data_IF_869239994536
#
_entry.id   IF_869239994536
#
_cell.length_a   1.000
_cell.length_b   1.000
_cell.length_c   1.000
_cell.angle_alpha   90.00
_cell.angle_beta   90.00
_cell.angle_gamma   90.00
#
_symmetry.space_group_name_H-M   'P 1'
#
loop_
_entity.id
_entity.type
_entity.pdbx_description
1 polymer ?
#
# COMPACT_ATOMS: atom_id res chain seq x y z
N UNK A 1 20.15 -15.09 -73.26
CA UNK A 1 19.56 -14.60 -72.01
C UNK A 1 20.81 -13.44 -70.86
N UNK A 2 20.60 -12.33 -71.37
CA UNK A 2 21.06 -11.64 -70.27
C UNK A 2 20.55 -11.63 -68.69
N UNK A 3 20.89 -12.23 -67.45
CA UNK A 3 20.31 -11.88 -67.02
C UNK A 3 20.66 -10.54 -66.02
N UNK A 4 19.74 -10.07 -65.70
CA UNK A 4 19.62 -9.15 -64.95
C UNK A 4 20.15 -8.68 -63.46
N UNK A 5 21.34 -8.61 -63.52
CA UNK A 5 22.04 -8.84 -62.35
C UNK A 5 21.50 -7.22 -61.14
N UNK A 6 20.60 -6.83 -62.01
CA UNK A 6 20.78 -5.15 -61.28
C UNK A 6 19.13 -5.41 -60.50
N UNK A 7 18.24 -6.64 -60.15
CA UNK A 7 17.25 -6.84 -59.39
C UNK A 7 17.52 -7.44 -58.12
N UNK A 8 18.68 -8.62 -58.12
CA UNK A 8 18.77 -9.07 -56.49
C UNK A 8 19.81 -8.32 -55.97
N UNK A 9 20.42 -7.49 -56.52
CA UNK A 9 21.65 -6.10 -55.98
C UNK A 9 20.83 -5.21 -55.25
N UNK A 10 19.23 -5.19 -55.85
CA UNK A 10 18.50 -3.91 -54.79
C UNK A 10 17.93 -4.79 -53.81
N UNK A 11 17.66 -5.96 -53.91
CA UNK A 11 16.52 -6.56 -52.96
C UNK A 11 18.01 -7.03 -52.22
N UNK A 12 19.16 -7.11 -51.77
CA UNK A 12 20.20 -7.54 -51.23
C UNK A 12 20.41 -6.04 -50.43
N UNK A 13 20.69 -4.93 -51.10
CA UNK A 13 20.57 -3.84 -50.46
C UNK A 13 19.67 -3.16 -49.48
N UNK A 14 18.03 -3.31 -50.05
CA UNK A 14 16.89 -3.53 -48.85
C UNK A 14 16.91 -4.55 -48.04
N UNK A 15 17.51 -5.45 -48.04
CA UNK A 15 17.33 -6.39 -46.95
C UNK A 15 18.96 -6.05 -45.62
N UNK A 16 20.08 -5.54 -46.49
CA UNK A 16 20.91 -4.80 -45.73
C UNK A 16 20.44 -3.52 -44.73
N UNK A 17 19.56 -2.91 -45.12
CA UNK A 17 18.55 -1.91 -44.48
C UNK A 17 17.67 -2.55 -43.30
N UNK A 18 17.17 -3.40 -43.92
CA UNK A 18 16.00 -4.12 -42.94
C UNK A 18 16.38 -4.20 -41.84
N UNK A 19 18.07 -5.10 -42.14
CA UNK A 19 18.88 -5.86 -41.11
C UNK A 19 19.27 -5.38 -39.98
N UNK A 20 20.15 -4.29 -40.19
CA UNK A 20 20.50 -2.73 -39.97
C UNK A 20 19.24 -2.42 -39.14
N UNK A 21 17.98 -2.12 -39.24
CA UNK A 21 16.86 -1.29 -38.68
C UNK A 21 16.48 -2.49 -37.69
N UNK A 22 16.38 -3.68 -38.22
CA UNK A 22 16.18 -4.80 -37.41
C UNK A 22 17.29 -5.20 -35.59
N UNK A 23 18.53 -5.32 -36.34
CA UNK A 23 19.52 -5.20 -35.01
C UNK A 23 19.78 -3.82 -34.14
N UNK A 24 19.42 -2.81 -34.41
CA UNK A 24 19.45 -1.13 -33.99
C UNK A 24 18.08 -1.28 -33.01
N UNK A 25 16.35 -1.85 -33.88
CA UNK A 25 15.55 -2.09 -33.21
C UNK A 25 15.98 -3.15 -31.19
N UNK A 26 16.29 -4.32 -31.61
CA UNK A 26 16.68 -5.01 -30.99
C UNK A 26 18.16 -5.03 -29.95
N UNK A 27 18.71 -4.31 -29.99
CA UNK A 27 20.52 -4.27 -29.56
C UNK A 27 19.54 -2.80 -28.76
N UNK A 28 19.57 -1.53 -29.05
CA UNK A 28 18.74 -0.76 -28.37
C UNK A 28 17.84 -0.05 -27.96
N UNK A 29 16.24 0.00 -28.97
CA UNK A 29 15.05 0.28 -28.79
C UNK A 29 14.30 -0.62 -27.76
N UNK A 30 14.51 -2.07 -28.00
CA UNK A 30 14.07 -2.63 -27.00
C UNK A 30 14.12 -2.75 -26.02
N UNK A 31 15.75 -2.66 -25.68
CA UNK A 31 15.83 -2.71 -24.35
C UNK A 31 15.93 -1.08 -23.32
N UNK A 32 15.76 -0.52 -23.81
CA UNK A 32 15.42 1.57 -23.78
C UNK A 32 13.73 1.37 -23.36
N UNK A 33 12.95 0.49 -24.53
CA UNK A 33 11.78 0.47 -24.00
C UNK A 33 11.05 -0.35 -22.65
N UNK A 34 11.90 -1.41 -22.78
CA UNK A 34 11.56 -2.17 -21.16
C UNK A 34 12.04 -1.17 -20.12
N UNK A 35 12.94 -0.60 -20.14
CA UNK A 35 13.37 0.28 -19.09
C UNK A 35 12.21 1.50 -18.97
N UNK A 36 12.07 1.99 -20.14
CA UNK A 36 11.08 3.13 -19.60
C UNK A 36 9.73 3.20 -19.04
N UNK A 37 9.13 1.66 -19.46
CA UNK A 37 8.10 0.84 -19.14
C UNK A 37 8.56 0.41 -17.91
N UNK A 38 9.24 -0.26 -17.71
CA UNK A 38 9.66 -0.16 -16.33
C UNK A 38 9.22 0.36 -15.21
N UNK A 39 10.42 2.16 -15.17
CA UNK A 39 10.12 2.89 -14.31
C UNK A 39 9.20 3.95 -14.57
N UNK A 40 8.30 3.94 -15.54
CA UNK A 40 6.53 4.18 -15.46
C UNK A 40 5.67 3.39 -14.54
N UNK A 41 6.01 2.12 -14.53
CA UNK A 41 5.43 0.93 -14.10
C UNK A 41 5.29 1.25 -12.51
N UNK A 42 6.45 1.11 -12.42
CA UNK A 42 6.51 1.61 -10.56
C UNK A 42 6.65 2.61 -10.43
N UNK A 43 6.42 3.97 -10.99
CA UNK A 43 5.94 5.08 -10.66
C UNK A 43 4.64 4.82 -10.61
N UNK A 44 4.00 4.10 -11.32
CA UNK A 44 1.96 4.33 -11.24
C UNK A 44 2.09 3.00 -9.86
N UNK A 45 2.57 1.98 -9.59
CA UNK A 45 2.35 1.35 -8.52
C UNK A 45 3.36 0.84 -7.79
N UNK A 46 3.89 1.69 -6.67
CA UNK A 46 5.08 1.88 -5.66
C UNK A 46 5.29 0.03 -5.25
N UNK A 47 6.43 -0.36 -4.78
CA UNK A 47 6.27 -1.26 -4.20
C UNK A 47 5.85 -1.42 -3.06
N UNK A 48 5.90 -0.49 -2.16
CA UNK A 48 5.26 -0.01 -0.89
C UNK A 48 3.64 -0.47 -1.15
N UNK A 49 2.82 -1.07 -1.41
CA UNK A 49 1.82 -1.25 -1.51
C UNK A 49 0.68 -1.60 -0.01
N UNK A 50 1.30 -1.71 0.81
CA UNK A 50 0.70 -2.17 2.59
C UNK A 50 1.74 -1.70 3.17
N UNK A 51 1.70 -1.85 3.93
CA UNK A 51 1.80 -0.57 5.88
C UNK A 51 1.50 -1.34 6.80
N UNK A 52 1.82 -1.94 7.80
CA UNK A 52 1.40 -2.31 9.16
C UNK A 52 2.64 -1.17 10.24
N UNK A 53 1.39 -1.32 10.93
CA UNK A 53 1.66 -0.37 12.45
C UNK A 53 1.34 -1.25 13.19
N UNK A 54 2.08 -1.19 14.45
CA UNK A 54 1.92 -1.66 15.74
C UNK A 54 1.26 -0.40 16.71
N UNK A 55 -0.11 -0.92 17.24
CA UNK A 55 -0.56 0.07 18.05
C UNK A 55 0.53 0.04 19.54
N UNK A 56 1.32 0.08 19.76
CA UNK A 56 2.69 0.41 20.40
C UNK A 56 2.82 1.63 19.97
N UNK A 57 3.01 1.81 18.49
CA UNK A 57 4.13 2.88 17.97
C UNK A 57 2.98 4.26 17.54
N UNK A 58 1.61 4.26 18.63
CA UNK A 58 0.43 5.33 18.38
C UNK A 58 0.38 6.45 19.48
N UNK A 59 0.12 7.51 19.21
CA UNK A 59 0.31 8.25 20.47
C UNK A 59 -1.11 7.42 21.35
N UNK A 60 -0.75 7.03 22.75
CA UNK A 60 -2.12 6.69 23.29
C UNK A 60 -2.75 8.09 23.99
N UNK A 61 -4.01 7.93 24.20
CA UNK A 61 -4.15 8.57 24.98
C UNK A 61 -5.48 7.81 26.43
N UNK A 62 -5.02 7.96 27.22
CA UNK A 62 -5.70 6.48 28.51
C UNK A 62 -6.61 7.45 29.03
N UNK A 63 -8.07 6.96 27.87
CA UNK A 63 -8.95 8.22 29.24
C UNK A 63 -9.19 7.70 30.60
N UNK A 64 -8.94 8.61 31.36
CA UNK A 64 -8.79 8.10 33.03
C UNK A 64 -10.10 7.88 33.08
N UNK A 65 -10.56 6.83 34.28
CA UNK A 65 -11.65 6.40 34.59
C UNK A 65 -12.85 6.02 34.08
N UNK A 66 -12.80 6.13 32.57
CA UNK A 66 -14.35 6.48 31.76
C UNK A 66 -14.25 5.37 30.87
N UNK A 67 -13.55 4.58 30.99
CA UNK A 67 -13.09 2.97 30.42
C UNK A 67 -13.31 3.55 28.43
N UNK A 68 -12.56 4.63 28.59
CA UNK A 68 -12.64 4.94 26.54
C UNK A 68 -11.20 4.80 26.77
N UNK A 69 -10.53 3.97 25.54
CA UNK A 69 -9.29 4.07 25.30
C UNK A 69 -9.12 4.71 23.66
N UNK A 70 -7.89 5.53 23.51
CA UNK A 70 -7.82 6.34 22.64
C UNK A 70 -6.31 6.05 21.93
N UNK A 71 -6.70 5.75 20.70
CA UNK A 71 -5.07 5.79 19.98
C UNK A 71 -5.33 6.56 18.83
N UNK A 72 -4.08 7.27 18.38
CA UNK A 72 -4.13 8.77 17.54
C UNK A 72 -2.73 7.92 16.25
N UNK A 73 -3.47 7.59 15.47
CA UNK A 73 -1.86 7.52 14.37
C UNK A 73 -2.00 8.49 13.30
N UNK A 74 -0.97 9.35 13.10
CA UNK A 74 -0.70 10.68 12.68
C UNK A 74 -0.09 10.23 11.08
N UNK A 75 -0.79 10.94 10.13
CA UNK A 75 -0.52 10.23 8.86
C UNK A 75 0.26 11.81 8.03
N UNK A 76 1.81 10.89 7.92
CA UNK A 76 2.83 11.80 7.06
C UNK A 76 2.74 11.34 5.51
N UNK A 77 2.38 12.17 4.74
CA UNK A 77 1.99 12.28 3.40
C UNK A 77 3.61 12.47 2.45
N UNK A 78 4.13 11.75 1.58
CA UNK A 78 4.87 11.99 0.98
C UNK A 78 4.70 11.57 -0.32
N UNK A 79 5.21 12.51 -1.61
CA UNK A 79 4.89 12.65 -2.83
C UNK A 79 5.07 10.57 -3.52
N UNK A 80 4.62 10.70 -4.26
CA UNK A 80 4.63 9.75 -5.29
C UNK A 80 6.50 9.80 -5.91
N UNK A 81 6.83 10.66 -5.98
CA UNK A 81 8.31 10.88 -6.68
C UNK A 81 9.60 10.25 -5.90
N UNK A 82 8.77 10.53 -4.94
CA UNK A 82 10.15 10.25 -3.55
C UNK A 82 10.34 8.21 -3.62
N UNK A 83 11.64 8.28 -3.77
CA UNK A 83 12.18 6.94 -4.49
C UNK A 83 11.12 5.69 -2.89
N UNK A 84 10.98 5.88 -1.81
CA UNK A 84 10.50 4.70 -1.04
C UNK A 84 10.13 5.82 0.16
N UNK A 85 9.15 4.94 1.08
CA UNK A 85 8.46 5.62 2.03
C UNK A 85 9.61 4.75 3.53
N UNK A 86 9.17 6.00 4.25
CA UNK A 86 10.04 5.29 5.33
C UNK A 86 9.53 4.16 6.05
N UNK A 87 9.87 3.26 6.47
CA UNK A 87 9.08 2.57 7.72
C UNK A 87 9.08 2.57 9.10
N UNK A 88 8.30 1.96 9.46
CA UNK A 88 7.86 2.72 11.14
C UNK A 88 8.32 1.44 11.65
N UNK A 89 9.08 2.01 12.71
CA UNK A 89 10.40 1.12 13.41
C UNK A 89 9.73 1.03 14.61
N UNK A 90 9.83 -0.73 15.63
CA UNK A 90 8.87 -1.11 16.54
C UNK A 90 9.66 -0.45 17.71
N UNK A 91 9.62 0.32 17.89
CA UNK A 91 10.28 1.35 19.21
C UNK A 91 9.65 1.23 20.28
N UNK A 92 8.54 0.93 20.14
CA UNK A 92 7.43 1.40 21.51
C UNK A 92 7.40 3.17 21.24
N UNK A 93 7.57 3.89 20.64
CA UNK A 93 7.56 5.45 20.26
C UNK A 93 6.93 5.97 19.28
N UNK A 94 5.65 6.84 19.90
CA UNK A 94 4.77 7.41 19.14
C UNK A 94 5.07 7.91 17.68
N UNK A 95 5.27 7.78 16.58
CA UNK A 95 5.60 7.39 15.42
C UNK A 95 4.89 8.17 13.81
N UNK A 96 5.16 8.99 13.30
CA UNK A 96 3.81 9.28 12.07
C UNK A 96 4.38 8.11 11.29
N UNK A 97 2.95 7.55 10.46
CA UNK A 97 2.79 6.55 9.87
C UNK A 97 2.80 7.38 8.47
N UNK A 98 3.81 6.87 7.38
CA UNK A 98 4.35 7.49 6.16
C UNK A 98 3.55 6.86 5.31
N UNK A 99 2.82 7.65 3.92
CA UNK A 99 1.94 7.55 3.93
C UNK A 99 2.16 8.50 2.25
N UNK A 100 1.59 7.57 0.68
CA UNK A 100 1.92 8.49 -0.48
C UNK A 100 0.58 9.33 -0.15
N UNK A 101 0.90 10.45 -0.94
CA UNK A 101 -0.05 11.91 -1.12
C UNK A 101 -0.92 11.64 -2.40
N UNK A 102 -0.59 11.10 -3.32
CA UNK A 102 -1.53 10.36 -4.57
C UNK A 102 -2.65 9.31 -4.44
N UNK A 103 -2.40 8.79 -3.08
CA UNK A 103 -3.27 7.10 -3.46
C UNK A 103 -4.15 6.97 -2.21
N UNK A 104 -5.45 6.84 -2.51
CA UNK A 104 -6.14 6.23 -0.93
C UNK A 104 -5.92 4.72 -0.12
N UNK A 105 -5.92 5.03 0.95
CA UNK A 105 -5.74 3.62 1.50
C UNK A 105 -6.93 3.25 2.21
N UNK A 106 -6.87 1.51 2.10
CA UNK A 106 -7.90 0.84 3.10
C UNK A 106 -6.89 0.47 4.14
N UNK A 107 -8.27 0.29 5.64
CA UNK A 107 -7.64 0.28 6.69
C UNK A 107 -7.96 -1.21 7.02
N UNK A 108 -7.27 -2.07 7.17
CA UNK A 108 -7.68 -3.03 8.35
C UNK A 108 -7.45 -2.71 9.56
N UNK A 109 -7.95 -3.15 10.42
CA UNK A 109 -7.70 -3.17 11.96
C UNK A 109 -8.15 -4.62 12.92
N UNK A 110 -6.79 -5.21 13.31
CA UNK A 110 -6.66 -6.11 14.17
C UNK A 110 -6.28 -5.45 15.80
N UNK A 111 -7.40 -5.89 16.61
CA UNK A 111 -7.40 -5.40 18.03
C UNK A 111 -7.50 -6.53 18.82
N UNK A 112 -6.48 -6.71 19.83
CA UNK A 112 -6.14 -8.06 20.75
C UNK A 112 -6.69 -7.19 22.22
N UNK A 113 -8.07 -7.63 22.49
CA UNK A 113 -8.51 -7.10 23.56
C UNK A 113 -8.74 -7.75 25.07
N UNK A 114 -8.21 -7.35 26.03
CA UNK A 114 -8.50 -8.07 27.35
C UNK A 114 -9.14 -7.36 27.91
N UNK A 115 -10.62 -7.63 29.00
CA UNK A 115 -11.33 -7.09 29.21
C UNK A 115 -11.35 -7.98 30.78
N UNK A 116 -11.15 -6.80 31.55
CA UNK A 116 -11.97 -6.68 33.23
C UNK A 116 -12.65 -6.22 33.78
N UNK A 117 -13.79 -6.94 34.34
CA UNK A 117 -14.61 -6.93 34.70
C UNK A 117 -14.48 -6.22 36.71
N UNK A 118 -15.06 -5.11 36.78
CA UNK A 118 -14.72 -4.60 38.57
C UNK A 118 -16.05 -5.12 39.10
N UNK A 119 -17.25 -5.74 38.95
CA UNK A 119 -18.21 -5.78 39.54
C UNK A 119 -18.40 -7.07 39.39
N UNK A 120 -18.95 -7.97 39.88
CA UNK A 120 -19.60 -9.30 40.29
C UNK A 120 -21.10 -9.94 38.92
N UNK A 121 -21.02 -9.08 38.20
CA UNK A 121 -22.31 -8.98 36.82
C UNK A 121 -21.36 -10.23 35.45
N UNK A 122 -22.30 -9.96 34.36
CA UNK A 122 -22.34 -10.74 33.52
C UNK A 122 -20.98 -10.64 32.88
N UNK A 123 -20.35 -12.21 32.64
CA UNK A 123 -19.05 -12.00 31.72
C UNK A 123 -19.33 -11.16 30.63
N UNK A 124 -20.10 -10.90 29.80
CA UNK A 124 -20.27 -10.67 28.24
C UNK A 124 -20.55 -8.83 28.44
N UNK A 125 -20.13 -8.63 28.12
CA UNK A 125 -20.19 -6.96 27.86
C UNK A 125 -20.29 -6.32 26.40
N UNK A 126 -21.16 -5.32 25.71
CA UNK A 126 -20.37 -4.34 25.05
C UNK A 126 -19.96 -3.42 24.69
N UNK A 127 -18.70 -3.45 24.39
CA UNK A 127 -17.79 -2.14 24.10
C UNK A 127 -18.14 -1.90 22.18
N UNK A 128 -17.49 -0.81 21.90
CA UNK A 128 -18.20 -0.16 20.94
C UNK A 128 -16.46 0.54 20.07
N UNK A 129 -16.25 0.14 18.94
CA UNK A 129 -15.13 0.67 18.10
C UNK A 129 -15.54 1.79 17.71
N UNK A 130 -14.66 2.75 17.27
CA UNK A 130 -15.29 3.79 17.05
C UNK A 130 -13.78 4.15 15.75
N UNK A 131 -14.01 4.53 14.46
CA UNK A 131 -12.84 5.03 13.94
C UNK A 131 -13.11 6.32 13.71
N UNK A 132 -12.22 7.33 13.75
CA UNK A 132 -12.67 8.92 13.22
C UNK A 132 -11.26 9.66 12.57
N UNK A 133 -11.50 10.20 11.57
CA UNK A 133 -10.55 10.90 11.03
C UNK A 133 -10.70 12.37 11.16
N UNK A 134 -9.56 12.88 10.88
CA UNK A 134 -8.78 14.48 11.00
C UNK A 134 -8.48 14.88 10.12
N UNK A 135 -9.38 15.42 9.02
CA UNK A 135 -9.32 15.92 7.91
C UNK A 135 -8.61 17.12 7.86
N UNK A 136 -7.53 18.00 6.62
CA UNK A 136 -6.97 18.70 7.08
C UNK A 136 -7.56 20.22 6.74
N UNK A 137 -7.58 21.26 7.67
CA UNK A 137 -8.61 22.72 8.14
C UNK A 137 -9.97 21.84 8.89
N UNK A 138 -10.28 21.27 9.23
CA UNK A 138 -11.29 20.60 10.17
C UNK A 138 -10.80 20.44 11.57
N UNK A 139 -10.73 20.97 12.55
CA UNK A 139 -10.72 20.87 13.74
C UNK A 139 -11.28 20.02 14.61
N UNK A 140 -12.55 19.38 14.52
CA UNK A 140 -13.26 18.24 14.71
C UNK A 140 -12.41 16.58 13.79
N UNK A 141 -12.63 15.90 14.83
CA UNK A 141 -12.64 14.61 14.20
C UNK A 141 -14.37 14.45 13.64
N UNK A 142 -14.31 13.82 12.42
CA UNK A 142 -15.17 13.13 11.64
C UNK A 142 -15.50 11.45 11.88
N UNK A 143 -16.62 11.02 12.70
CA UNK A 143 -16.79 9.12 13.07
C UNK A 143 -17.66 9.32 11.63
N UNK A 144 -16.43 7.97 11.45
CA UNK A 144 -16.65 7.40 9.91
C UNK A 144 -17.24 6.06 9.77
N UNK A 145 -16.82 5.17 11.28
CA UNK A 145 -16.92 4.10 11.18
C UNK A 145 -17.67 3.60 12.60
N UNK A 146 -18.21 2.75 12.88
CA UNK A 146 -18.82 2.82 14.34
C UNK A 146 -19.12 1.52 13.79
N UNK A 147 -18.74 0.21 15.19
CA UNK A 147 -19.23 -1.11 15.48
C UNK A 147 -18.99 -1.37 16.86
N UNK A 148 -20.11 -2.28 17.29
CA UNK A 148 -20.66 -2.93 18.46
C UNK A 148 -19.72 -4.49 18.47
N UNK A 149 -19.12 -4.32 19.66
CA UNK A 149 -18.23 -5.66 19.96
C UNK A 149 -19.07 -6.38 21.06
N UNK A 150 -19.26 -7.42 21.31
CA UNK A 150 -19.64 -7.99 22.41
C UNK A 150 -17.76 -8.92 22.89
N UNK A 151 -18.01 -8.42 24.13
CA UNK A 151 -16.35 -8.82 24.85
C UNK A 151 -16.97 -9.95 26.01
N UNK A 152 -15.70 -11.07 25.75
CA UNK A 152 -15.60 -11.77 27.34
C UNK A 152 -14.59 -11.16 28.08
N UNK A 153 -15.10 -10.80 29.43
CA UNK A 153 -14.47 -9.96 30.35
C UNK A 153 -14.38 -11.07 31.83
N UNK A 154 -13.50 -11.33 32.33
CA UNK A 154 -12.81 -11.98 32.85
C UNK A 154 -12.79 -11.37 34.24
N UNK A 155 -13.88 -11.42 35.20
CA UNK A 155 -13.64 -10.68 36.68
C UNK A 155 -12.23 -10.39 37.67
N UNK A 156 -12.18 -9.46 38.02
CA UNK A 156 -11.19 -9.19 38.68
C UNK A 156 -10.84 -9.81 39.71
N UNK A 157 -11.35 -10.59 40.37
CA UNK A 157 -11.59 -11.16 41.75
C UNK A 157 -11.29 -12.86 41.14
N UNK A 158 -11.52 -13.19 40.15
CA UNK A 158 -11.13 -14.60 39.80
C UNK A 158 -9.40 -14.97 39.15
N UNK A 159 -9.60 -13.48 38.92
CA UNK A 159 -7.73 -13.21 37.77
C UNK A 159 -6.90 -13.92 39.45
N UNK A 160 -6.93 -12.88 40.35
CA UNK A 160 -6.82 -13.00 41.70
C UNK A 160 -6.15 -14.46 42.37
N UNK A 161 -7.49 -15.23 42.63
CA UNK A 161 -7.36 -16.23 43.38
C UNK A 161 -6.48 -17.45 42.12
N UNK A 162 -6.57 -17.29 40.73
CA UNK A 162 -5.88 -18.03 39.95
C UNK A 162 -4.13 -17.97 40.30
N UNK A 163 -4.15 -16.78 40.28
CA UNK A 163 -2.68 -16.28 40.83
C UNK A 163 -1.66 -16.70 41.86
N UNK A 164 -2.46 -16.55 43.09
CA UNK A 164 -2.41 -17.05 44.46
C UNK A 164 -2.03 -18.75 44.54
N UNK A 165 -2.45 -19.51 43.38
CA UNK A 165 -1.93 -20.76 43.88
C UNK A 165 0.01 -20.79 43.01
N UNK A 166 0.67 -20.94 43.63
CA UNK A 166 2.30 -20.99 43.68
C UNK A 166 2.82 -21.42 41.76
N UNK A 167 3.05 -20.92 40.74
CA UNK A 167 3.49 -21.62 39.66
C UNK A 167 2.25 -21.81 38.67
N UNK A 168 1.77 -20.73 38.16
CA UNK A 168 0.94 -20.93 37.05
C UNK A 168 2.53 -21.51 35.88
N UNK A 169 2.19 -22.55 35.63
CA UNK A 169 2.44 -23.75 34.02
C UNK A 169 2.67 -22.78 33.09
N UNK A 170 3.77 -22.41 32.31
CA UNK A 170 4.05 -21.96 31.20
C UNK A 170 2.73 -21.73 30.21
N UNK A 171 2.28 -23.33 30.32
CA UNK A 171 0.78 -23.73 29.31
C UNK A 171 -0.33 -23.38 29.87
N UNK A 172 -0.62 -23.10 30.74
CA UNK A 172 -1.75 -22.16 31.82
C UNK A 172 -1.96 -21.21 31.51
N UNK A 173 -0.83 -20.16 31.61
CA UNK A 173 -0.98 -18.77 31.39
C UNK A 173 -0.99 -18.53 30.06
N UNK A 174 -0.91 -19.35 29.38
CA UNK A 174 -0.64 -19.04 27.68
C UNK A 174 -2.35 -19.38 27.68
N UNK A 175 -2.93 -20.80 27.98
CA UNK A 175 -4.85 -20.98 27.71
C UNK A 175 -5.38 -20.13 28.24
N UNK A 176 -4.57 -19.47 29.59
CA UNK A 176 -5.58 -18.12 30.03
C UNK A 176 -5.34 -16.80 28.93
N UNK A 177 -4.65 -16.64 28.46
CA UNK A 177 -4.15 -15.51 27.35
C UNK A 177 -5.19 -15.77 26.34
N UNK A 178 -5.07 -17.10 25.84
CA UNK A 178 -5.58 -17.34 24.43
C UNK A 178 -7.12 -17.43 25.02
N UNK A 179 -7.62 -17.73 26.14
CA UNK A 179 -8.86 -17.73 26.36
C UNK A 179 -9.66 -16.33 26.66
N UNK A 180 -8.74 -15.23 27.41
CA UNK A 180 -9.60 -14.20 27.97
C UNK A 180 -9.50 -13.07 26.64
N UNK A 181 -8.73 -13.33 25.45
CA UNK A 181 -8.12 -12.50 24.75
C UNK A 181 -9.59 -12.19 23.92
N UNK A 182 -10.04 -11.33 23.51
CA UNK A 182 -11.19 -11.01 22.40
C UNK A 182 -10.14 -10.58 21.10
N UNK A 183 -10.27 -11.40 20.04
CA UNK A 183 -9.70 -10.84 18.97
C UNK A 183 -10.48 -10.47 17.98
N UNK A 184 -10.55 -9.09 17.50
CA UNK A 184 -11.25 -8.58 16.19
C UNK A 184 -10.43 -8.16 15.01
N UNK A 185 -11.29 -8.72 13.93
CA UNK A 185 -10.33 -8.29 12.82
C UNK A 185 -11.75 -7.55 11.83
N UNK A 186 -11.23 -6.34 11.80
CA UNK A 186 -12.07 -5.18 10.95
C UNK A 186 -11.48 -5.33 9.19
N UNK A 187 -12.03 -5.62 8.33
CA UNK A 187 -11.40 -5.64 7.40
C UNK A 187 -11.93 -4.50 6.41
N UNK A 188 -11.22 -3.86 6.14
CA UNK A 188 -11.70 -2.43 4.92
C UNK A 188 -12.99 -1.77 5.75
N UNK A 189 -12.96 -1.65 6.90
CA UNK A 189 -14.51 -0.39 7.45
C UNK A 189 -14.21 0.78 6.39
N UNK A 190 -13.60 1.38 6.43
CA UNK A 190 -13.25 2.62 5.91
C UNK A 190 -11.57 3.07 4.81
N UNK A 191 -11.60 3.78 3.67
CA UNK A 191 -10.64 3.91 2.70
C UNK A 191 -10.41 5.30 3.22
N UNK A 192 -9.24 5.66 3.85
CA UNK A 192 -8.41 7.07 4.10
C UNK A 192 -8.22 8.02 2.75
N UNK A 193 -8.54 8.78 2.75
CA UNK A 193 -8.60 10.02 1.79
C UNK A 193 -7.68 10.41 1.86
N UNK A 194 -6.76 11.67 0.98
CA UNK A 194 -5.71 12.49 0.45
C UNK A 194 -5.69 13.35 1.53
N UNK A 195 -6.75 14.17 1.87
CA UNK A 195 -7.15 15.18 3.56
C UNK A 195 -6.98 14.65 4.76
N UNK A 196 -6.97 13.14 5.28
CA UNK A 196 -6.55 12.89 6.22
C UNK A 196 -5.42 13.19 6.92
N UNK A 197 -5.21 13.83 8.05
CA UNK A 197 -4.08 13.57 8.85
C UNK A 197 -4.12 12.92 9.84
N UNK A 198 -4.87 12.46 10.55
CA UNK A 198 -4.75 11.95 11.63
C UNK A 198 -6.07 10.80 11.97
N UNK A 199 -5.41 9.36 11.91
CA UNK A 199 -6.60 8.13 12.28
C UNK A 199 -6.96 8.42 13.85
N UNK A 200 -8.04 8.44 14.15
CA UNK A 200 -7.93 8.04 15.76
C UNK A 200 -9.24 6.97 15.77
N UNK A 201 -8.30 5.84 16.49
CA UNK A 201 -9.11 4.61 17.08
C UNK A 201 -9.71 4.44 18.50
N UNK A 202 -10.80 4.92 19.14
CA UNK A 202 -11.03 4.34 20.13
C UNK A 202 -12.31 3.77 20.43
N UNK A 203 -12.11 2.84 21.66
CA UNK A 203 -12.43 1.50 22.29
C UNK A 203 -13.30 2.14 23.22
N UNK A 204 -14.82 1.84 23.71
CA UNK A 204 -15.69 2.25 24.88
C UNK A 204 -16.07 1.20 25.59
N UNK A 205 -16.43 0.91 26.47
CA UNK A 205 -17.11 -0.56 26.91
C UNK A 205 -18.35 0.52 27.95
N UNK A 206 -19.34 -0.46 27.56
CA UNK A 206 -20.69 -0.06 28.29
C UNK A 206 -20.57 -0.52 30.04
N UNK A 207 -20.21 0.33 30.88
CA UNK A 207 -20.47 -0.19 32.37
C UNK A 207 -18.73 -0.06 32.90
N UNK A 208 -18.99 -0.44 34.19
CA UNK A 208 -17.84 -0.50 34.56
C UNK A 208 -16.49 -1.51 34.42
N UNK A 209 -16.31 -1.58 33.31
CA UNK A 209 -15.20 -2.74 32.94
C UNK A 209 -13.84 -2.06 32.52
N UNK A 210 -12.74 -2.42 32.91
CA UNK A 210 -11.56 -2.01 32.09
C UNK A 210 -11.31 -2.65 31.30
N UNK A 211 -10.91 -2.31 29.87
CA UNK A 211 -10.24 -2.38 28.74
C UNK A 211 -8.96 -1.84 28.69
N UNK A 212 -7.94 -3.64 28.42
CA UNK A 212 -6.60 -3.44 27.95
C UNK A 212 -6.69 -3.99 26.55
N UNK A 213 -6.02 -3.12 25.91
CA UNK A 213 -5.65 -3.46 24.40
C UNK A 213 -4.23 -3.85 24.29
N UNK A 214 -3.80 -5.30 23.72
CA UNK A 214 -2.56 -5.91 23.95
C UNK A 214 -1.34 -4.87 22.82
N UNK A 215 -0.97 -3.63 22.82
CA UNK A 215 0.32 -2.68 21.77
C UNK A 215 0.43 -3.30 20.78
N UNK A 216 1.29 -4.63 20.99
CA UNK A 216 2.38 -5.33 19.97
C UNK A 216 1.50 -6.63 19.87
N UNK A 217 0.31 -6.77 19.60
CA UNK A 217 -0.35 -7.94 19.11
C UNK A 217 -1.18 -7.23 18.20
N UNK A 218 -1.99 -6.11 18.64
CA UNK A 218 -2.89 -5.13 18.27
C UNK A 218 -2.01 -4.48 16.61
N UNK A 219 -2.45 -4.67 14.98
CA UNK A 219 -2.15 -3.75 13.85
C UNK A 219 -3.08 -3.19 13.52
N UNK A 220 -2.70 -2.11 12.80
CA UNK A 220 -2.63 -1.37 11.91
C UNK A 220 -2.63 -1.53 10.84
N UNK A 221 -3.35 -2.21 9.67
CA UNK A 221 -2.95 -2.25 8.18
C UNK A 221 -3.07 -1.44 7.14
N UNK A 222 -2.40 -0.42 6.66
CA UNK A 222 -2.71 0.26 5.61
C UNK A 222 -2.07 -0.45 4.04
N UNK A 223 -3.50 -0.07 3.09
CA UNK A 223 -3.19 -0.80 2.05
C UNK A 223 -3.50 0.35 0.59
N UNK A 224 -2.73 0.16 0.14
CA UNK A 224 -3.18 1.22 -1.16
C UNK A 224 -4.55 0.33 -2.14
N UNK A 225 -5.79 1.86 -2.27
CA UNK A 225 -6.87 1.14 -2.73
C UNK A 225 -6.82 1.28 -4.24
N UNK A 226 -6.77 0.34 -5.19
CA UNK A 226 -7.00 1.19 -6.68
C UNK A 226 -8.08 0.27 -6.99
N UNK A 227 -9.29 -0.53 -6.47
CA UNK A 227 -10.32 -1.05 -6.95
C UNK A 227 -11.19 -0.50 -7.75
N UNK A 228 -11.04 1.14 -7.86
CA UNK A 228 -11.91 1.93 -9.70
C UNK A 228 -10.26 1.95 -10.56
N UNK A 229 -9.27 1.72 -10.28
CA UNK A 229 -8.31 2.34 -11.34
C UNK A 229 -8.07 1.66 -12.28
N UNK A 230 -7.50 1.85 -13.55
CA UNK A 230 -6.74 1.22 -14.29
C UNK A 230 -5.30 0.60 -13.79
N UNK A 231 -4.88 0.81 -12.20
CA UNK A 231 -4.11 0.06 -11.83
C UNK A 231 -4.38 -1.32 -11.37
N UNK A 232 -5.32 -1.43 -10.80
CA UNK A 232 -6.12 -2.60 -10.84
C UNK A 232 -6.16 -3.57 -11.68
N UNK A 233 -6.23 -3.18 -12.81
CA UNK A 233 -6.03 -4.01 -14.01
C UNK A 233 -4.88 -4.87 -14.10
N UNK A 234 -3.78 -3.50 -14.05
CA UNK A 234 -2.63 -3.43 -14.31
C UNK A 234 -1.94 -4.32 -13.26
N UNK A 235 -2.12 -4.57 -12.05
CA UNK A 235 -1.86 -6.02 -10.61
C UNK A 235 -2.80 -6.87 -11.10
N UNK A 236 -3.33 -7.35 -11.58
CA UNK A 236 -4.68 -8.64 -12.38
C UNK A 236 -3.92 -8.98 -13.10
N UNK A 237 -3.23 -8.55 -14.20
CA UNK A 237 -2.42 -8.77 -15.44
C UNK A 237 -1.29 -8.46 -15.66
N UNK A 238 -0.61 -8.47 -14.57
CA UNK A 238 1.00 -8.09 -14.65
C UNK A 238 1.89 -8.46 -15.41
N UNK A 239 1.86 -9.87 -15.87
CA UNK A 239 2.27 -9.91 -17.07
C UNK A 239 2.45 -9.64 -18.66
N UNK A 240 0.57 -10.03 -18.55
CA UNK A 240 0.28 -9.05 -19.85
C UNK A 240 0.43 -7.88 -19.93
N UNK A 241 0.27 -6.72 -18.92
CA UNK A 241 0.52 -5.48 -18.56
C UNK A 241 1.69 -5.15 -19.10
N UNK A 242 2.85 -5.80 -18.73
CA UNK A 242 4.22 -5.67 -18.97
C UNK A 242 4.91 -6.11 -20.26
N UNK A 243 4.26 -7.23 -21.03
CA UNK A 243 4.24 -7.57 -22.57
C UNK A 243 3.84 -6.57 -23.43
N UNK A 244 2.67 -6.20 -22.91
CA UNK A 244 2.00 -5.03 -23.73
C UNK A 244 2.30 -3.15 -23.75
N UNK A 245 2.86 -2.94 -22.49
CA UNK A 245 3.53 -2.20 -22.25
C UNK A 245 4.74 -1.87 -22.94
N UNK A 246 5.71 -2.86 -22.78
CA UNK A 246 6.55 -2.48 -23.28
C UNK A 246 6.63 -2.66 -24.93
N UNK A 247 5.71 -3.54 -25.56
CA UNK A 247 5.51 -2.97 -26.94
C UNK A 247 5.37 -1.75 -27.65
N UNK A 248 4.42 -1.01 -26.81
CA UNK A 248 3.39 0.30 -27.16
C UNK A 248 4.51 0.60 -27.00
N UNK A 249 5.42 1.16 -25.84
CA UNK A 249 6.12 2.20 -25.48
C UNK A 249 7.68 2.16 -27.03
N UNK A 250 8.50 0.66 -27.66
CA UNK A 250 8.59 0.09 -28.64
C UNK A 250 8.35 0.63 -29.82
N UNK A 251 6.77 0.48 -29.87
CA UNK A 251 6.37 1.07 -31.19
C UNK A 251 6.67 2.71 -31.24
N UNK A 252 6.17 3.32 -30.15
CA UNK A 252 6.41 4.93 -29.65
C UNK A 252 7.51 5.06 -30.07
N UNK A 253 9.05 4.55 -30.01
CA UNK A 253 10.40 4.97 -30.07
C UNK A 253 10.55 4.25 -31.42
N UNK A 254 9.88 3.30 -31.83
CA UNK A 254 10.22 3.14 -33.37
C UNK A 254 9.81 4.17 -34.19
N UNK A 255 8.64 4.48 -34.16
CA UNK A 255 7.90 5.60 -35.20
C UNK A 255 8.80 7.11 -34.81
N UNK A 256 9.43 7.36 -33.71
CA UNK A 256 10.03 8.34 -33.57
C UNK A 256 11.36 8.29 -34.36
N UNK A 257 12.13 7.10 -34.26
CA UNK A 257 12.93 6.90 -34.68
C UNK A 257 13.03 6.89 -36.37
N UNK A 258 11.72 6.34 -36.95
CA UNK A 258 11.83 6.28 -38.59
C UNK A 258 11.69 7.44 -38.89
N UNK A 259 11.26 8.52 -37.96
CA UNK A 259 10.52 9.76 -38.30
C UNK A 259 11.64 10.41 -38.55
N UNK A 260 13.15 10.50 -37.81
CA UNK A 260 14.15 11.02 -37.37
C UNK A 260 14.78 10.37 -38.36
N UNK A 261 14.58 9.24 -39.06
CA UNK A 261 15.51 9.08 -40.14
C UNK A 261 15.11 9.24 -41.02
N UNK A 262 13.47 9.44 -41.63
CA UNK A 262 13.72 9.74 -42.63
C UNK A 262 13.59 10.97 -42.95
N UNK A 263 13.57 12.20 -42.46
CA UNK A 263 14.07 13.25 -42.23
C UNK A 263 15.58 13.88 -42.22
N UNK A 264 16.51 13.18 -42.01
CA UNK A 264 17.73 13.64 -42.02
C UNK A 264 18.36 12.54 -43.50
N UNK A 265 17.42 11.14 -44.14
CA UNK A 265 17.68 10.93 -45.34
C UNK A 265 17.26 12.41 -46.25
N UNK A 266 16.05 12.97 -46.14
CA UNK A 266 15.51 14.10 -46.75
C UNK A 266 16.49 15.18 -46.90
N UNK A 267 17.15 15.56 -46.10
CA UNK A 267 18.02 16.45 -45.36
C UNK A 267 19.34 16.36 -46.31
N UNK A 268 19.78 15.20 -46.04
CA UNK A 268 21.22 14.55 -46.85
C UNK A 268 20.84 14.31 -48.46
N UNK A 269 19.79 13.99 -48.66
CA UNK A 269 19.59 14.18 -50.34
C UNK A 269 19.37 15.60 -50.87
N UNK A 270 18.55 16.48 -50.32
CA UNK A 270 18.75 18.13 -50.40
C UNK A 270 20.19 18.42 -50.56
N UNK A 271 21.18 18.50 -49.74
CA UNK A 271 22.75 18.89 -49.62
C UNK A 271 23.28 18.17 -51.22
N UNK A 272 22.81 17.05 -51.36
CA UNK A 272 23.45 16.38 -52.54
C UNK A 272 23.39 17.08 -53.86
N UNK A 273 21.86 17.11 -53.66
CA UNK A 273 21.45 18.15 -55.30
C UNK A 273 21.85 19.70 -55.02
N UNK A 274 21.91 20.31 -53.79
CA UNK A 274 22.60 21.68 -54.13
C UNK A 274 24.08 21.62 -54.21
N UNK A 275 24.99 20.36 -54.75
CA UNK A 275 26.22 20.27 -55.01
C UNK A 275 26.48 19.92 -56.10
N UNK A 276 25.50 19.35 -56.85
CA UNK A 276 25.56 19.14 -58.08
C UNK A 276 24.94 19.71 -59.25
N UNK A 277 24.41 21.34 -58.84
CA UNK A 277 24.03 22.17 -59.86
C UNK A 277 25.05 23.54 -59.29
#
# INVERSE_FOLDING_TARGET
MQINLTLPLKWAQWWAYILILMLVNIAFIFPLSAFLFRDFYSRMIPPDTTQTVSFSESKREMGGWTGKTTFQFDFKRFSTEDTNLPTVSSNGFAQSVPLRSDIPYNIDVTLNIFCLNKVTDWSIRDAEVSLSVFKSGKSSASVVFRKTLLLSCANTRDVHSVSGTRRLTTTFSKQIQDELVNSYRLESPFFVEHDAKCLEISLRCAGNANLIVDPNSSELKLSMNFENSLRNLMIRWKKLTYVVGTIVFDTIITVFFLLAFGLTFLRAGRVKESKDK
#
